data_IF_352661284990
#
_entry.id   IF_352661284990
#
_cell.length_a   1.000
_cell.length_b   1.000
_cell.length_c   1.000
_cell.angle_alpha   90.00
_cell.angle_beta   90.00
_cell.angle_gamma   90.00
#
_symmetry.space_group_name_H-M   'P 1'
#
loop_
_entity.id
_entity.type
_entity.pdbx_description
1 polymer ?
#
# COMPACT_ATOMS: atom_id res chain seq x y z
N UNK A 1 -70.47 0.31 1.59
CA UNK A 1 -71.11 0.08 0.27
C UNK A 1 -70.06 0.22 -0.67
N UNK A 2 -70.27 -0.42 -2.31
CA UNK A 2 -69.04 0.66 -2.84
C UNK A 2 -69.60 1.36 -4.24
N UNK A 3 -68.54 2.21 -4.43
CA UNK A 3 -69.17 3.55 -5.29
C UNK A 3 -68.22 3.42 -6.38
N UNK A 4 -68.66 3.48 -7.38
CA UNK A 4 -67.76 4.14 -8.89
C UNK A 4 -68.03 5.83 -8.92
N UNK A 5 -66.62 6.24 -8.58
CA UNK A 5 -66.27 7.78 -9.12
C UNK A 5 -65.81 8.31 -10.47
N UNK A 6 -66.81 9.31 -11.39
CA UNK A 6 -65.42 9.79 -12.25
C UNK A 6 -65.40 11.10 -11.95
N UNK A 7 -63.85 10.95 -12.40
CA UNK A 7 -63.57 12.48 -11.93
C UNK A 7 -62.46 12.68 -13.57
N UNK A 8 -62.89 14.13 -14.15
CA UNK A 8 -61.87 14.06 -15.49
C UNK A 8 -61.70 12.55 -16.13
N UNK A 9 -62.87 12.20 -16.23
CA UNK A 9 -62.41 10.88 -17.56
C UNK A 9 -61.93 9.90 -16.47
N UNK A 10 -61.03 9.78 -15.24
CA UNK A 10 -61.01 8.62 -14.65
C UNK A 10 -62.07 8.40 -14.16
N UNK A 11 -62.42 6.83 -13.98
CA UNK A 11 -63.56 6.09 -12.97
C UNK A 11 -62.55 5.15 -11.83
N UNK A 12 -63.03 5.62 -10.51
CA UNK A 12 -62.00 4.90 -9.46
C UNK A 12 -63.52 4.31 -8.74
N UNK A 13 -63.25 3.11 -8.40
CA UNK A 13 -63.64 2.57 -7.28
C UNK A 13 -63.52 2.48 -5.99
N UNK A 14 -64.77 2.72 -5.04
CA UNK A 14 -64.39 3.34 -3.89
C UNK A 14 -65.08 1.82 -2.76
N UNK A 15 -64.75 1.06 -2.36
CA UNK A 15 -65.40 -0.38 -1.89
C UNK A 15 -65.19 -0.12 0.04
N UNK A 16 -66.33 -0.57 0.13
CA UNK A 16 -66.15 -0.75 1.81
C UNK A 16 -66.58 0.93 2.64
N UNK A 17 -67.05 1.43 1.75
CA UNK A 17 -67.76 2.99 2.69
C UNK A 17 -68.77 3.14 2.99
N UNK A 18 -68.87 3.62 4.27
CA UNK A 18 -69.77 3.46 5.01
C UNK A 18 -70.46 4.96 5.53
N UNK A 19 -69.67 5.79 5.24
CA UNK A 19 -70.45 7.31 5.17
C UNK A 19 -69.54 8.67 4.00
N UNK A 20 -70.88 9.43 3.91
CA UNK A 20 -70.27 10.55 3.07
C UNK A 20 -68.81 10.93 3.61
N UNK A 21 -68.92 11.34 4.79
CA UNK A 21 -67.50 12.04 5.28
C UNK A 21 -66.14 10.98 4.93
N UNK A 22 -66.50 9.67 5.17
CA UNK A 22 -65.54 8.54 4.60
C UNK A 22 -64.84 8.35 2.85
N UNK A 23 -66.22 8.53 2.28
CA UNK A 23 -66.05 8.83 1.06
C UNK A 23 -65.33 9.91 0.65
N UNK A 24 -65.78 11.01 0.77
CA UNK A 24 -64.66 12.46 0.68
C UNK A 24 -62.93 12.03 1.40
N UNK A 25 -63.33 11.56 2.50
CA UNK A 25 -61.92 11.51 2.87
C UNK A 25 -61.08 10.59 2.27
N UNK A 26 -61.04 9.43 1.27
CA UNK A 26 -60.49 8.69 0.61
C UNK A 26 -60.86 9.25 -0.62
N UNK A 27 -61.68 10.14 -1.05
CA UNK A 27 -61.12 10.67 -2.36
C UNK A 27 -59.58 11.95 -2.21
N UNK A 28 -60.05 12.78 -1.05
CA UNK A 28 -59.39 13.47 -0.89
C UNK A 28 -57.95 13.17 -0.07
N UNK A 29 -57.37 11.54 -0.35
CA UNK A 29 -56.34 10.76 -0.30
C UNK A 29 -55.73 10.69 -1.49
N UNK A 30 -56.92 9.94 -1.97
CA UNK A 30 -55.97 10.12 -3.74
C UNK A 30 -55.74 10.97 -4.50
N UNK A 31 -56.57 12.09 -4.04
CA UNK A 31 -56.67 13.63 -4.80
C UNK A 31 -56.07 14.45 -3.94
N UNK A 32 -55.04 13.99 -3.70
CA UNK A 32 -54.45 15.37 -2.43
C UNK A 32 -54.62 16.84 -3.19
N UNK A 33 -54.92 17.54 -4.20
CA UNK A 33 -54.22 18.75 -4.71
C UNK A 33 -56.05 19.56 -4.87
N UNK A 34 -57.14 18.50 -5.03
CA UNK A 34 -58.69 18.69 -5.02
C UNK A 34 -59.27 19.45 -3.61
N UNK A 35 -60.64 20.51 -3.95
CA UNK A 35 -60.95 20.83 -2.95
C UNK A 35 -62.45 21.56 -3.13
N UNK A 36 -63.28 21.37 -2.62
CA UNK A 36 -64.43 22.03 -2.77
C UNK A 36 -65.25 20.64 -3.58
N UNK A 37 -65.18 19.29 -2.98
CA UNK A 37 -65.62 17.83 -4.00
C UNK A 37 -67.38 18.35 -4.29
N UNK A 38 -67.83 18.56 -4.96
CA UNK A 38 -69.31 17.91 -5.43
C UNK A 38 -69.22 16.64 -6.10
N UNK A 39 -70.17 15.83 -5.67
CA UNK A 39 -70.86 14.65 -5.67
C UNK A 39 -71.78 14.71 -6.75
N UNK A 40 -72.44 14.50 -7.87
CA UNK A 40 -73.69 14.00 -8.83
C UNK A 40 -74.04 12.99 -8.86
N UNK A 41 -75.34 12.55 -9.37
CA UNK A 41 -75.24 10.86 -10.27
C UNK A 41 -76.73 11.39 -10.75
N UNK A 42 -76.65 10.72 -12.03
CA UNK A 42 -78.07 10.61 -12.74
C UNK A 42 -79.07 9.57 -12.40
N UNK A 43 -80.38 9.72 -12.21
CA UNK A 43 -81.14 8.90 -11.92
C UNK A 43 -81.97 8.15 -12.72
N UNK A 44 -83.00 7.30 -12.16
CA UNK A 44 -83.31 6.49 -13.79
C UNK A 44 -84.38 7.25 -14.32
N UNK A 45 -84.72 8.66 -13.84
CA UNK A 45 -85.59 9.84 -14.49
C UNK A 45 -84.97 10.63 -15.50
N UNK A 46 -83.54 10.77 -15.40
CA UNK A 46 -82.50 11.35 -16.29
C UNK A 46 -82.03 12.49 -15.78
N UNK A 47 -82.89 12.62 -14.13
CA UNK A 47 -82.49 14.29 -13.29
C UNK A 47 -81.13 14.19 -12.49
N UNK A 48 -80.16 15.61 -12.59
CA UNK A 48 -79.29 15.13 -11.82
C UNK A 48 -79.13 15.13 -10.61
N UNK A 49 -78.93 14.48 -9.60
CA UNK A 49 -79.31 14.58 -7.97
C UNK A 49 -77.50 14.85 -7.36
N UNK A 50 -77.48 15.83 -6.36
CA UNK A 50 -76.10 16.18 -5.97
C UNK A 50 -76.22 15.39 -4.52
N UNK A 51 -75.43 14.64 -4.25
CA UNK A 51 -74.81 13.64 -3.29
C UNK A 51 -73.99 14.74 -2.45
N UNK A 52 -74.61 14.92 -0.79
CA UNK A 52 -74.10 15.94 0.18
C UNK A 52 -73.81 15.23 1.55
N UNK A 53 -74.59 13.75 1.22
CA UNK A 53 -74.31 13.62 2.85
C UNK A 53 -74.80 12.18 2.58
N UNK A 54 -74.75 11.25 4.08
CA UNK A 54 -74.99 9.59 3.79
C UNK A 54 -76.10 9.42 3.89
N UNK A 55 -77.23 10.00 3.48
CA UNK A 55 -78.67 9.36 2.87
C UNK A 55 -78.78 9.83 1.78
N UNK A 56 -78.37 10.41 1.01
CA UNK A 56 -77.75 10.52 -0.32
C UNK A 56 -77.30 10.07 -1.23
N UNK A 57 -76.34 9.51 -0.36
CA UNK A 57 -75.33 8.16 -0.28
C UNK A 57 -76.13 6.69 -0.50
N UNK A 58 -76.74 6.25 0.45
CA UNK A 58 -77.84 4.85 0.93
C UNK A 58 -78.72 4.96 -0.23
N UNK A 59 -79.64 6.33 -0.78
CA UNK A 59 -80.62 6.60 -1.98
C UNK A 59 -80.11 5.73 -3.01
N UNK A 60 -78.87 5.56 -3.50
CA UNK A 60 -78.45 5.24 -4.20
C UNK A 60 -78.50 3.60 -4.75
N UNK A 61 -79.84 3.33 -5.33
CA UNK A 61 -80.23 2.47 -5.39
C UNK A 61 -79.97 1.38 -7.02
N UNK A 62 -78.70 1.09 -6.65
CA UNK A 62 -78.36 0.35 -8.19
C UNK A 62 -76.62 0.76 -8.39
N UNK A 63 -76.26 0.02 -9.61
CA UNK A 63 -75.08 0.44 -10.15
C UNK A 63 -74.58 2.10 -10.69
N UNK A 64 -75.01 2.68 -10.31
CA UNK A 64 -74.87 4.19 -10.75
C UNK A 64 -73.64 5.33 -10.82
N UNK A 65 -72.94 5.70 -11.51
CA UNK A 65 -71.60 6.04 -12.27
C UNK A 65 -71.83 7.65 -11.46
N UNK A 66 -71.13 8.17 -10.23
CA UNK A 66 -71.41 9.32 -9.35
C UNK A 66 -69.93 10.11 -10.36
N UNK A 67 -70.74 11.19 -10.87
CA UNK A 67 -69.88 12.22 -11.26
C UNK A 67 -69.34 13.59 -10.19
N UNK A 68 -68.02 13.09 -10.27
CA UNK A 68 -67.29 14.41 -9.45
C UNK A 68 -66.73 15.71 -10.07
N UNK A 69 -67.11 16.62 -9.33
CA UNK A 69 -66.85 18.02 -10.18
C UNK A 69 -65.52 18.38 -8.33
N UNK A 70 -64.59 18.99 -8.88
CA UNK A 70 -63.87 20.06 -7.69
C UNK A 70 -63.15 20.65 -8.17
N UNK A 71 -63.10 21.93 -7.21
CA UNK A 71 -61.58 22.73 -7.76
C UNK A 71 -60.39 22.45 -7.24
N UNK A 72 -59.34 22.89 -8.11
CA UNK A 72 -58.16 22.69 -7.55
C UNK A 72 -58.24 24.01 -6.56
N UNK A 73 -57.05 23.20 -5.38
CA UNK A 73 -56.08 24.10 -4.79
C UNK A 73 -54.97 24.41 -4.63
N UNK A 74 -55.08 25.70 -5.56
CA UNK A 74 -53.55 26.16 -6.21
C UNK A 74 -52.57 26.39 -5.11
N UNK A 75 -53.15 26.62 -3.85
CA UNK A 75 -52.05 27.01 -2.47
C UNK A 75 -51.07 25.66 -2.20
N UNK A 76 -52.06 24.02 -2.08
CA UNK A 76 -51.71 22.85 -1.97
C UNK A 76 -50.81 22.22 -2.83
N UNK A 77 -50.62 22.67 -4.52
CA UNK A 77 -50.14 22.10 -5.89
C UNK A 77 -48.72 22.93 -5.86
N UNK A 78 -48.89 24.45 -5.38
CA UNK A 78 -47.87 24.99 -5.00
C UNK A 78 -46.52 24.84 -4.26
N UNK A 79 -46.84 24.34 -3.09
CA UNK A 79 -46.43 23.73 -1.91
C UNK A 79 -45.93 22.33 -2.26
N UNK A 80 -47.33 21.24 -2.32
CA UNK A 80 -46.17 20.25 -2.78
C UNK A 80 -44.92 20.51 -3.88
N UNK A 81 -45.41 21.09 -5.15
CA UNK A 81 -44.35 21.46 -5.84
C UNK A 81 -43.34 21.89 -5.56
N UNK A 82 -43.17 23.07 -4.13
CA UNK A 82 -41.73 23.71 -3.20
C UNK A 82 -41.09 22.44 -2.53
N UNK A 83 -41.88 21.34 -2.00
CA UNK A 83 -41.61 20.17 -1.69
C UNK A 83 -41.14 19.20 -2.32
N UNK A 84 -41.27 19.11 -3.53
CA UNK A 84 -40.81 17.93 -4.20
C UNK A 84 -39.54 18.53 -4.97
N UNK A 85 -39.36 20.26 -5.34
CA UNK A 85 -38.29 20.60 -6.05
C UNK A 85 -37.16 21.01 -4.23
N UNK A 86 -37.10 21.11 -3.31
CA UNK A 86 -36.56 20.60 -1.87
C UNK A 86 -36.17 19.53 -2.29
N UNK A 87 -37.22 18.89 -2.49
CA UNK A 87 -36.23 16.81 -2.02
C UNK A 87 -35.41 17.15 -3.31
N UNK A 88 -35.78 17.28 -4.78
CA UNK A 88 -34.72 17.11 -5.51
C UNK A 88 -33.24 17.95 -5.19
N UNK A 89 -33.44 19.08 -4.83
CA UNK A 89 -32.03 19.86 -4.32
C UNK A 89 -31.35 18.90 -3.43
N UNK A 90 -32.03 18.72 -2.31
CA UNK A 90 -31.23 17.72 -1.22
C UNK A 90 -31.17 16.65 -1.75
N UNK A 91 -31.74 15.51 -2.74
CA UNK A 91 -30.92 14.94 -3.41
C UNK A 91 -29.63 14.64 -4.15
N UNK A 92 -29.62 15.65 -4.54
CA UNK A 92 -28.65 16.69 -5.95
C UNK A 92 -27.51 16.18 -4.87
N UNK A 93 -27.53 17.16 -3.62
CA UNK A 93 -26.65 17.87 -2.88
C UNK A 93 -25.76 16.43 -2.39
N UNK A 94 -26.39 15.69 -1.83
CA UNK A 94 -26.32 14.40 -1.23
C UNK A 94 -25.73 13.59 -2.45
N UNK A 95 -25.75 13.07 -3.47
CA UNK A 95 -25.10 12.99 -4.71
C UNK A 95 -23.89 13.46 -4.89
N UNK A 96 -23.66 14.63 -4.96
CA UNK A 96 -22.66 15.80 -5.11
C UNK A 96 -21.62 15.43 -4.26
N UNK A 97 -22.08 15.38 -3.01
CA UNK A 97 -21.22 14.61 -1.71
C UNK A 97 -20.77 13.83 -1.81
N UNK A 98 -21.49 12.91 -2.27
CA UNK A 98 -20.76 11.39 -2.34
C UNK A 98 -19.92 11.06 -3.18
N UNK A 99 -20.28 11.68 -4.59
CA UNK A 99 -19.23 11.60 -5.42
C UNK A 99 -17.87 12.10 -4.47
N UNK A 100 -18.19 13.52 -4.09
CA UNK A 100 -16.56 14.34 -3.73
C UNK A 100 -16.02 13.31 -2.75
N UNK A 101 -16.45 12.20 -1.80
CA UNK A 101 -15.87 11.16 -1.13
C UNK A 101 -15.55 10.19 -1.62
N UNK A 102 -15.98 9.98 -2.39
CA UNK A 102 -15.85 8.68 -3.57
C UNK A 102 -14.26 9.03 -4.66
N UNK A 103 -14.29 10.41 -4.67
CA UNK A 103 -12.84 10.64 -5.62
C UNK A 103 -11.54 10.88 -4.61
N UNK A 104 -12.51 11.25 -3.33
CA UNK A 104 -10.98 11.49 -2.59
C UNK A 104 -10.69 9.99 -1.86
N UNK A 105 -11.02 8.81 -1.45
CA UNK A 105 -11.12 7.57 -1.23
C UNK A 105 -10.42 7.21 -2.11
N UNK A 106 -10.33 7.56 -3.80
CA UNK A 106 -9.45 6.87 -4.82
C UNK A 106 -8.17 7.48 -4.82
N UNK A 107 -8.40 8.67 -5.05
CA UNK A 107 -7.29 9.59 -4.54
C UNK A 107 -6.30 9.03 -3.53
N UNK A 108 -6.81 8.53 -2.34
CA UNK A 108 -5.77 8.49 -1.02
C UNK A 108 -5.99 6.82 -1.27
N UNK A 109 -6.45 5.82 -2.12
CA UNK A 109 -5.67 4.52 -2.45
C UNK A 109 -4.98 4.37 -3.31
N UNK A 110 -4.88 5.39 -4.14
CA UNK A 110 -3.76 5.22 -5.48
C UNK A 110 -2.51 6.08 -4.50
N UNK A 111 -2.33 7.42 -3.77
CA UNK A 111 -1.50 7.64 -2.86
C UNK A 111 -0.78 6.39 -2.02
N UNK A 112 -2.06 5.87 -1.03
CA UNK A 112 -1.24 4.51 -0.60
C UNK A 112 -0.68 3.45 -1.45
N UNK A 113 -0.78 2.89 -2.59
CA UNK A 113 -0.74 2.18 -3.54
C UNK A 113 1.24 2.37 -3.69
N UNK A 114 1.00 4.05 -4.06
CA UNK A 114 2.65 4.74 -4.65
C UNK A 114 3.36 4.35 -3.40
N UNK A 115 3.22 4.68 -2.46
CA UNK A 115 3.76 4.64 -1.21
C UNK A 115 4.30 3.29 -1.07
N UNK A 116 3.30 2.39 -0.74
CA UNK A 116 3.74 0.94 -0.95
C UNK A 116 4.68 0.09 -1.68
N UNK A 117 4.76 0.59 -3.06
CA UNK A 117 5.54 0.25 -4.24
C UNK A 117 7.19 1.18 -4.01
N UNK A 118 7.18 2.35 -3.48
CA UNK A 118 7.72 3.10 -3.11
C UNK A 118 8.98 3.06 -2.11
N UNK A 119 7.85 2.62 -1.16
CA UNK A 119 8.63 1.36 0.41
C UNK A 119 9.43 0.42 0.07
N UNK A 120 9.04 -0.47 -0.66
CA UNK A 120 9.21 -2.05 -1.33
C UNK A 120 10.34 -1.98 -1.89
N UNK A 121 10.59 -0.85 -3.27
CA UNK A 121 11.78 -0.44 -4.17
C UNK A 121 12.74 -0.61 -2.92
N UNK A 122 12.87 1.03 -2.18
CA UNK A 122 14.09 1.43 -1.82
C UNK A 122 14.16 0.16 -0.31
N UNK A 123 13.80 -0.47 0.36
CA UNK A 123 14.05 -1.34 1.06
C UNK A 123 14.84 -2.41 0.18
N UNK A 124 14.36 -3.30 -1.18
CA UNK A 124 15.01 -3.87 -1.65
C UNK A 124 16.15 -3.55 -2.26
N UNK A 125 16.06 -1.74 -2.66
CA UNK A 125 17.96 -1.48 -3.20
C UNK A 125 18.59 -1.58 -1.95
N UNK A 126 18.08 -1.02 -1.06
CA UNK A 126 19.33 -1.63 0.55
C UNK A 126 19.54 -3.02 1.04
N UNK A 127 18.67 -3.76 1.01
CA UNK A 127 19.12 -5.37 0.93
C UNK A 127 19.70 -5.83 -0.09
N UNK A 128 19.96 -4.94 -1.46
CA UNK A 128 20.66 -5.79 -2.48
C UNK A 128 22.45 -5.20 -2.32
N UNK A 129 21.98 -3.90 -1.86
CA UNK A 129 23.27 -3.24 -1.33
C UNK A 129 23.92 -4.10 -0.44
N UNK A 130 23.22 -4.47 0.73
CA UNK A 130 23.71 -4.74 1.84
C UNK A 130 24.35 -6.74 1.32
N UNK A 131 23.80 -6.84 0.43
CA UNK A 131 24.15 -8.62 0.25
C UNK A 131 25.16 -8.37 -0.93
N UNK A 132 25.72 -7.18 -1.81
CA UNK A 132 26.65 -7.14 -2.45
C UNK A 132 27.84 -7.21 -1.27
N UNK A 133 27.71 -6.05 -0.32
CA UNK A 133 29.02 -5.77 0.85
C UNK A 133 29.40 -6.93 1.56
N UNK A 134 28.14 -7.91 1.73
CA UNK A 134 28.63 -9.19 2.39
C UNK A 134 29.15 -9.91 1.55
N UNK A 135 29.20 -10.28 0.15
CA UNK A 135 29.91 -10.60 -0.62
C UNK A 135 31.62 -10.21 -0.94
N UNK A 136 31.37 -8.88 -0.55
CA UNK A 136 32.89 -8.02 -0.77
C UNK A 136 33.26 -8.85 0.51
N UNK A 137 32.94 -8.61 1.62
CA UNK A 137 33.43 -8.93 2.90
C UNK A 137 33.72 -10.48 3.32
N UNK A 138 33.10 -11.28 2.26
CA UNK A 138 33.53 -12.66 2.33
C UNK A 138 34.69 -12.92 1.41
N UNK A 139 35.04 -11.87 -0.18
CA UNK A 139 36.30 -12.18 -0.50
C UNK A 139 36.91 -11.74 0.66
N UNK A 140 36.84 -10.90 1.12
CA UNK A 140 38.51 -10.54 1.37
C UNK A 140 38.57 -11.02 3.25
N UNK A 141 38.04 -11.94 3.33
CA UNK A 141 38.15 -12.60 4.83
C UNK A 141 38.87 -13.69 4.17
N UNK A 142 38.63 -14.16 2.63
CA UNK A 142 39.90 -14.86 2.27
C UNK A 142 41.26 -14.69 2.33
N UNK A 143 41.37 -13.48 2.05
CA UNK A 143 42.79 -12.74 2.66
C UNK A 143 42.89 -12.99 3.61
N UNK A 144 42.63 -13.40 4.92
CA UNK A 144 43.46 -13.63 6.15
C UNK A 144 44.64 -14.22 6.29
N UNK A 145 45.29 -13.68 6.90
CA UNK A 145 47.22 -13.34 6.65
C UNK A 145 47.45 -15.36 6.46
N UNK A 146 47.88 -15.68 4.85
CA UNK A 146 48.48 -16.69 5.30
C UNK A 146 49.68 -17.01 5.48
N UNK A 147 49.66 -17.88 6.73
CA UNK A 147 50.84 -18.35 6.89
C UNK A 147 52.05 -18.59 6.50
N UNK A 148 53.02 -17.19 6.66
CA UNK A 148 54.10 -17.50 6.40
C UNK A 148 54.51 -18.90 6.17
N UNK A 149 55.00 -19.36 5.39
CA UNK A 149 55.93 -21.02 4.97
C UNK A 149 56.86 -20.84 6.36
N UNK A 150 57.59 -22.28 7.01
CA UNK A 150 58.39 -21.85 7.88
C UNK A 150 59.74 -21.92 7.40
N UNK A 151 60.50 -21.34 8.00
CA UNK A 151 61.68 -20.97 7.84
C UNK A 151 62.60 -21.82 7.24
N UNK A 152 62.80 -22.98 8.33
CA UNK A 152 63.21 -24.26 7.69
C UNK A 152 62.83 -24.96 6.43
N UNK A 153 61.48 -24.39 5.84
CA UNK A 153 60.77 -24.67 4.51
C UNK A 153 62.07 -23.98 3.59
N UNK A 154 61.70 -22.99 3.78
CA UNK A 154 62.38 -21.86 2.42
C UNK A 154 64.41 -22.04 2.59
N UNK A 155 64.63 -22.62 3.53
CA UNK A 155 65.98 -23.15 3.55
C UNK A 155 66.13 -24.47 2.82
N UNK A 156 65.10 -25.13 3.07
CA UNK A 156 64.98 -26.42 2.40
C UNK A 156 64.67 -26.18 0.79
N UNK A 157 64.39 -25.37 0.02
CA UNK A 157 63.85 -25.04 -1.10
C UNK A 157 65.02 -24.17 -0.98
N UNK A 158 66.05 -23.46 -0.82
CA UNK A 158 67.30 -22.63 -1.21
C UNK A 158 68.46 -23.88 -1.39
N UNK A 159 68.41 -24.82 -0.92
CA UNK A 159 69.37 -26.24 -1.10
C UNK A 159 70.26 -25.34 -0.51
N UNK A 160 70.19 -24.70 1.03
CA UNK A 160 71.15 -24.23 1.37
C UNK A 160 72.27 -25.40 2.01
N UNK A 161 71.28 -26.51 2.99
CA UNK A 161 72.59 -27.53 3.27
C UNK A 161 73.05 -28.51 1.79
N UNK A 162 72.24 -28.42 0.51
CA UNK A 162 73.15 -29.48 -0.29
C UNK A 162 74.38 -28.37 -0.93
N UNK A 163 74.53 -26.93 -0.92
CA UNK A 163 75.18 -26.00 -0.98
C UNK A 163 76.74 -26.02 -0.02
N UNK A 164 75.96 -26.31 1.32
CA UNK A 164 76.82 -26.18 2.53
C UNK A 164 78.04 -27.94 2.23
N UNK A 165 77.09 -29.08 1.74
CA UNK A 165 77.81 -30.05 1.93
C UNK A 165 78.70 -30.31 0.60
N UNK A 166 78.20 -29.54 -0.31
CA UNK A 166 79.04 -29.93 -1.82
C UNK A 166 80.46 -29.03 -1.84
N UNK A 167 80.39 -27.98 -0.23
CA UNK A 167 81.26 -26.86 -0.21
C UNK A 167 82.58 -27.99 0.65
N UNK A 168 81.75 -28.51 2.08
CA UNK A 168 82.51 -29.48 2.81
C UNK A 168 83.25 -31.08 1.90
N UNK A 169 82.66 -31.16 0.73
CA UNK A 169 83.62 -32.11 -0.01
C UNK A 169 84.21 -31.48 -0.69
N UNK A 170 84.08 -30.14 -1.20
CA UNK A 170 85.09 -29.46 -1.92
C UNK A 170 86.40 -29.08 -1.03
N UNK A 171 86.13 -28.77 0.42
CA UNK A 171 87.37 -28.53 1.34
C UNK A 171 87.77 -29.91 1.77
N UNK A 172 87.73 -31.19 1.74
CA UNK A 172 88.09 -32.26 2.02
C UNK A 172 89.24 -32.39 0.91
N UNK A 173 89.04 -32.39 0.13
CA UNK A 173 90.04 -32.73 -1.20
C UNK A 173 91.26 -31.80 -1.31
N UNK A 174 91.29 -30.76 -0.43
CA UNK A 174 92.45 -30.11 -0.30
C UNK A 174 93.62 -30.62 0.68
N UNK A 175 94.53 -31.30 -0.67
CA UNK A 175 95.61 -32.28 0.93
C UNK A 175 96.75 -31.49 0.89
N UNK A 176 97.10 -30.12 0.19
CA UNK A 176 97.93 -29.37 0.83
C UNK A 176 97.59 -27.94 1.71
N UNK A 177 98.26 -27.32 2.71
CA UNK A 177 97.71 -26.91 4.11
C UNK A 177 97.42 -24.96 3.81
N UNK A 178 98.24 -24.69 2.55
CA UNK A 178 98.73 -23.31 2.10
C UNK A 178 97.61 -22.98 1.78
N UNK A 179 96.58 -23.87 0.95
CA UNK A 179 95.37 -23.18 0.57
C UNK A 179 93.99 -23.26 1.57
N UNK A 180 93.76 -24.30 2.13
CA UNK A 180 92.48 -24.49 3.02
C UNK A 180 91.97 -23.30 3.92
N UNK A 181 92.76 -22.40 4.18
CA UNK A 181 92.13 -21.23 5.15
C UNK A 181 91.36 -20.56 4.47
N UNK A 182 91.88 -19.44 2.89
CA UNK A 182 91.22 -19.07 1.89
C UNK A 182 89.98 -19.43 1.61
N UNK A 183 90.29 -21.19 0.75
CA UNK A 183 88.94 -21.80 0.60
C UNK A 183 88.01 -21.72 1.65
N UNK A 184 88.13 -22.04 2.75
CA UNK A 184 87.02 -21.94 4.14
C UNK A 184 86.56 -20.65 3.97
N UNK A 185 87.72 -19.91 4.20
CA UNK A 185 86.84 -18.19 4.12
C UNK A 185 85.99 -17.87 2.95
N UNK A 186 86.00 -18.25 1.86
CA UNK A 186 85.18 -17.92 0.67
C UNK A 186 84.10 -18.92 0.84
N UNK A 187 83.88 -20.31 0.99
CA UNK A 187 82.95 -21.33 1.96
C UNK A 187 82.23 -20.44 2.76
N UNK A 188 82.72 -20.34 3.85
CA UNK A 188 81.67 -19.24 4.90
C UNK A 188 81.27 -17.86 4.03
N UNK A 189 82.00 -17.33 3.34
CA UNK A 189 81.02 -15.93 2.32
C UNK A 189 80.37 -16.71 2.31
N UNK A 190 80.41 -17.56 0.96
CA UNK A 190 79.10 -17.79 -0.13
C UNK A 190 78.20 -18.03 0.96
N UNK A 191 77.89 -19.32 1.63
CA UNK A 191 77.32 -19.14 2.65
C UNK A 191 76.70 -17.97 3.36
N UNK A 192 77.55 -17.31 4.15
CA UNK A 192 76.71 -15.93 4.48
C UNK A 192 76.05 -15.38 3.39
N UNK A 193 76.60 -14.99 2.39
CA UNK A 193 75.62 -14.61 1.81
C UNK A 193 74.32 -14.73 0.86
N UNK A 194 74.12 -16.77 1.00
CA UNK A 194 72.96 -16.88 0.43
C UNK A 194 72.23 -16.91 1.82
N UNK A 195 72.62 -17.34 2.72
CA UNK A 195 72.13 -17.11 4.27
C UNK A 195 71.17 -15.19 4.63
N UNK A 196 72.32 -14.51 3.90
CA UNK A 196 72.07 -13.33 4.10
C UNK A 196 70.50 -12.62 2.98
N UNK A 197 70.72 -13.62 1.63
CA UNK A 197 70.09 -13.27 0.87
C UNK A 197 68.42 -13.78 1.46
N UNK A 198 68.45 -14.85 1.60
CA UNK A 198 67.11 -15.71 2.35
C UNK A 198 66.60 -15.04 3.06
N UNK A 199 67.49 -14.36 4.19
CA UNK A 199 66.91 -13.38 5.40
C UNK A 199 66.30 -12.51 4.71
N UNK A 200 66.79 -11.75 3.82
CA UNK A 200 66.39 -10.38 2.68
C UNK A 200 64.92 -10.47 1.93
N UNK A 201 64.99 -11.79 1.85
CA UNK A 201 64.11 -12.32 0.86
C UNK A 201 62.94 -12.36 1.57
N UNK A 202 62.77 -13.30 2.56
CA UNK A 202 61.82 -13.45 3.76
C UNK A 202 61.11 -12.24 4.44
N UNK A 203 62.38 -11.30 5.16
CA UNK A 203 62.18 -9.98 5.61
C UNK A 203 61.12 -8.93 4.77
N UNK A 204 61.54 -8.75 3.23
CA UNK A 204 60.78 -8.43 2.37
C UNK A 204 59.04 -9.12 2.14
N UNK A 205 59.18 -10.57 1.89
CA UNK A 205 58.08 -11.05 1.51
C UNK A 205 57.10 -11.24 3.26
N UNK A 206 57.65 -10.93 4.32
CA UNK A 206 57.35 -10.70 5.39
C UNK A 206 56.03 -9.28 5.65
N UNK A 207 57.10 -8.44 4.70
CA UNK A 207 56.79 -6.65 5.20
C UNK A 207 55.76 -6.83 3.89
N UNK A 208 55.54 -7.25 2.98
CA UNK A 208 54.74 -7.35 1.71
C UNK A 208 53.39 -8.08 2.33
N UNK A 209 53.56 -8.97 2.88
CA UNK A 209 52.20 -9.62 3.37
C UNK A 209 51.71 -8.71 4.29
N UNK A 210 52.35 -8.38 5.64
CA UNK A 210 51.81 -7.74 6.46
C UNK A 210 51.30 -6.46 5.70
N UNK A 211 51.78 -5.44 4.90
CA UNK A 211 51.07 -4.28 4.51
C UNK A 211 49.53 -5.15 3.71
N UNK A 212 49.66 -6.15 2.98
CA UNK A 212 48.32 -6.42 2.32
C UNK A 212 47.40 -6.68 3.75
N UNK A 213 48.00 -7.68 4.76
CA UNK A 213 46.93 -7.79 5.54
C UNK A 213 46.13 -6.57 6.36
N UNK A 214 47.46 -5.51 6.74
CA UNK A 214 46.69 -4.41 7.04
C UNK A 214 45.64 -3.46 6.17
N UNK A 215 45.79 -3.43 4.97
CA UNK A 215 44.78 -3.16 3.86
C UNK A 215 43.99 -3.83 4.19
N UNK A 216 43.80 -4.73 3.87
CA UNK A 216 42.55 -6.08 3.54
C UNK A 216 41.70 -5.70 5.26
N UNK A 217 42.60 -5.47 5.88
CA UNK A 217 42.07 -5.34 7.73
C UNK A 217 40.88 -3.55 7.64
N UNK A 218 41.94 -2.84 6.84
CA UNK A 218 41.46 -1.58 6.84
C UNK A 218 40.09 -1.72 5.88
N UNK A 219 40.53 -2.35 4.48
CA UNK A 219 39.21 -2.45 3.76
C UNK A 219 38.02 -3.37 4.61
N UNK A 220 37.87 -4.43 5.22
CA UNK A 220 37.14 -5.24 6.25
C UNK A 220 36.23 -4.14 7.25
N UNK A 221 36.53 -3.46 7.83
CA UNK A 221 36.61 -2.01 8.79
C UNK A 221 35.85 -1.41 7.77
N UNK A 222 35.92 -0.95 6.80
CA UNK A 222 35.27 0.38 5.60
C UNK A 222 34.02 -0.58 5.43
N UNK A 223 33.93 -2.06 4.99
CA UNK A 223 32.87 -2.28 4.35
C UNK A 223 32.02 -2.83 5.52
N UNK A 224 32.47 -3.04 6.69
CA UNK A 224 31.71 -3.59 7.78
C UNK A 224 30.58 -2.21 8.31
N UNK A 225 31.88 -1.12 8.30
CA UNK A 225 31.03 0.34 8.41
C UNK A 225 29.85 0.85 7.62
N UNK A 226 29.91 0.18 5.44
CA UNK A 226 29.33 0.66 5.08
C UNK A 226 28.13 0.08 5.27
N UNK A 227 28.07 -1.51 5.94
CA UNK A 227 27.17 -2.67 6.20
C UNK A 227 25.99 -1.66 6.92
N UNK A 228 26.92 -1.28 8.39
CA UNK A 228 26.48 -0.91 9.20
C UNK A 228 24.70 -0.03 9.04
N UNK A 229 25.72 1.22 8.30
CA UNK A 229 25.40 2.40 7.64
C UNK A 229 23.61 1.96 7.05
N UNK A 230 24.49 1.19 6.19
CA UNK A 230 23.04 0.90 5.35
C UNK A 230 22.09 -0.06 5.83
N UNK A 231 21.91 -0.79 7.22
CA UNK A 231 20.95 -1.47 7.91
C UNK A 231 20.44 -0.56 8.47
N UNK A 232 21.10 0.75 9.09
CA UNK A 232 20.58 1.74 10.30
C UNK A 232 19.44 2.66 9.02
N UNK A 233 19.99 3.11 7.91
CA UNK A 233 19.22 3.60 6.73
C UNK A 233 18.27 2.91 6.34
N UNK A 234 17.97 1.45 5.96
CA UNK A 234 16.79 0.59 6.08
C UNK A 234 15.93 0.80 7.23
N UNK A 235 16.36 0.71 8.26
CA UNK A 235 15.44 0.97 9.68
C UNK A 235 14.71 1.96 9.80
N UNK A 236 15.72 3.11 9.87
CA UNK A 236 15.24 4.73 10.03
C UNK A 236 14.17 4.95 8.69
N UNK A 237 14.47 4.77 7.33
CA UNK A 237 13.39 4.26 6.17
C UNK A 237 12.57 3.79 6.99
N UNK A 238 12.33 2.42 6.98
CA UNK A 238 11.18 1.88 7.09
C UNK A 238 9.99 2.40 8.49
N UNK A 239 10.61 2.47 9.64
CA UNK A 239 10.56 3.18 10.71
C UNK A 239 9.53 4.61 10.27
N UNK A 240 9.88 5.69 9.43
CA UNK A 240 9.72 6.64 9.03
C UNK A 240 8.06 6.35 7.50
N UNK A 241 8.61 5.40 6.85
CA UNK A 241 7.82 5.55 6.22
C UNK A 241 6.08 4.80 6.34
N UNK A 242 6.43 3.24 7.44
CA UNK A 242 5.18 2.65 7.91
C UNK A 242 4.66 4.06 8.76
N UNK A 243 4.82 5.17 9.50
CA UNK A 243 4.13 5.89 9.61
C UNK A 243 3.25 6.65 9.10
N UNK A 244 4.09 7.04 7.77
CA UNK A 244 3.46 7.74 6.66
C UNK A 244 2.50 6.90 5.90
N UNK A 245 2.76 5.52 5.75
CA UNK A 245 1.66 5.06 5.16
C UNK A 245 0.20 4.56 6.26
N UNK A 246 0.68 4.36 7.81
CA UNK A 246 -0.49 4.03 8.56
C UNK A 246 -1.20 5.71 8.84
N UNK A 247 -0.74 6.46 8.85
CA UNK A 247 -1.53 7.71 8.32
C UNK A 247 -2.60 8.31 7.40
N UNK A 248 -2.02 7.85 6.06
CA UNK A 248 -2.68 7.74 5.20
C UNK A 248 -4.13 6.63 5.28
N UNK A 249 -3.12 5.31 5.67
CA UNK A 249 -4.73 4.27 6.19
C UNK A 249 -5.75 4.46 6.42
N UNK A 250 -5.41 5.45 8.00
CA UNK A 250 -6.35 6.13 8.72
C UNK A 250 -6.96 7.26 8.38
N UNK A 251 -6.81 7.58 7.28
CA UNK A 251 -7.48 8.87 6.44
C UNK A 251 -8.16 8.05 5.31
N UNK A 252 -7.98 7.41 4.99
CA UNK A 252 -8.61 6.33 3.95
C UNK A 252 -9.90 5.63 4.72
N UNK A 253 -9.40 5.00 5.86
CA UNK A 253 -10.89 4.52 6.50
C UNK A 253 -12.06 6.00 7.38
N UNK A 254 -10.91 6.72 7.55
CA UNK A 254 -12.06 8.04 8.06
C UNK A 254 -13.17 8.27 6.65
N UNK A 255 -12.26 8.34 5.56
CA UNK A 255 -13.00 9.15 4.17
C UNK A 255 -14.12 7.90 4.29
N UNK A 256 -14.03 6.11 4.13
CA UNK A 256 -14.71 5.56 3.87
C UNK A 256 -15.47 5.13 4.99
N UNK A 257 -15.85 5.79 6.05
CA UNK A 257 -16.97 5.46 7.50
C UNK A 257 -17.74 6.84 7.01
N UNK A 258 -17.04 7.96 6.52
CA UNK A 258 -17.77 9.32 5.96
C UNK A 258 -18.68 9.17 5.22
N UNK A 259 -18.23 8.14 3.76
CA UNK A 259 -19.20 7.88 2.31
C UNK A 259 -20.60 6.68 3.13
N UNK A 260 -20.12 5.75 4.17
CA UNK A 260 -21.06 4.98 5.04
C UNK A 260 -21.85 5.56 5.19
N UNK A 261 -21.76 6.95 6.04
CA UNK A 261 -22.69 8.20 6.87
C UNK A 261 -23.20 8.42 5.60
N UNK A 262 -23.22 8.54 4.88
CA UNK A 262 -23.78 9.53 3.69
C UNK A 262 -24.87 8.85 3.14
N UNK A 263 -24.67 7.43 2.84
CA UNK A 263 -24.90 6.28 2.75
C UNK A 263 -26.21 6.36 2.91
N UNK A 264 -25.92 5.79 3.97
CA UNK A 264 -27.14 5.43 5.38
C UNK A 264 -28.32 6.60 5.19
N UNK A 265 -27.78 8.15 5.31
CA UNK A 265 -29.09 9.15 5.24
C UNK A 265 -29.41 9.51 3.93
N UNK A 266 -29.23 8.44 2.70
CA UNK A 266 -29.84 8.38 1.33
C UNK A 266 -30.98 7.58 0.96
N UNK A 267 -31.00 6.43 1.82
CA UNK A 267 -31.61 5.27 1.50
C UNK A 267 -32.91 5.74 2.86
#
# INVERSE_FOLDING_TARGET
>A
MDFQIQYNGETTNYNGISSFEELIKDIEQKYQTIKDIELSYQDEEGDIIQVSNTSDLIAINGPQLIQMKATKDEQKQQELEKEKKRQEIKLKKMKEQQQKKLNAIINEENTIATLEDEIAKKLKDNEDEIYHLKQVQQQLEHYKPDPLPDFEVSLNEARLFDRIKEKEDQLLYIEDKKGFETQLRTVQKEIHDIFHQIYEERKNQHSENYKKWNQTKQSLAKIGHQIEQKEQEAKKYSETSINKLQNHREKLQKLKGELDKIEDETE
#
